data_IF_458008617043
#
_entry.id   IF_458008617043
#
_cell.length_a   1.000
_cell.length_b   1.000
_cell.length_c   1.000
_cell.angle_alpha   90.00
_cell.angle_beta   90.00
_cell.angle_gamma   90.00
#
_symmetry.space_group_name_H-M   'P 1'
#
loop_
_entity.id
_entity.type
_entity.pdbx_description
1 polymer ?
#
# COMPACT_ATOMS: atom_id res chain seq x y z
N UNK A 1 -1.62 23.57 14.93
CA UNK A 1 -0.72 24.22 13.66
C UNK A 1 -0.85 23.36 12.87
N UNK A 2 -0.80 24.27 11.57
CA UNK A 2 -0.88 23.46 10.08
C UNK A 2 0.38 22.19 10.12
N UNK A 3 -0.15 20.66 10.14
CA UNK A 3 0.64 19.87 9.86
C UNK A 3 1.74 20.04 8.49
N UNK A 4 2.40 19.60 8.35
CA UNK A 4 3.79 19.80 7.19
C UNK A 4 3.42 18.87 6.28
N UNK A 5 2.61 17.78 6.63
CA UNK A 5 2.36 16.89 5.65
C UNK A 5 0.57 16.31 6.03
N UNK A 6 -0.29 15.97 4.97
CA UNK A 6 -1.10 15.32 4.87
C UNK A 6 -1.55 14.25 5.35
N UNK A 7 -0.51 13.15 4.42
CA UNK A 7 -0.06 12.16 4.02
C UNK A 7 0.95 11.75 4.28
N UNK A 8 1.31 10.93 5.09
CA UNK A 8 2.96 10.13 5.49
C UNK A 8 3.08 8.82 5.14
N UNK A 9 3.57 7.99 4.23
CA UNK A 9 3.43 6.67 4.12
C UNK A 9 4.82 6.12 4.58
N UNK A 10 4.49 5.07 4.93
CA UNK A 10 6.08 3.88 5.15
C UNK A 10 5.79 2.72 4.95
N UNK A 11 6.97 2.18 4.12
CA UNK A 11 7.12 1.07 3.08
C UNK A 11 8.08 0.44 2.88
N UNK A 12 8.10 -0.91 2.04
CA UNK A 12 8.66 -0.83 0.92
C UNK A 12 9.33 -0.42 -0.16
N UNK A 13 10.27 0.41 -0.09
CA UNK A 13 10.53 1.58 -1.61
C UNK A 13 11.04 0.31 -2.61
N UNK A 14 10.27 -0.56 -3.64
CA UNK A 14 10.17 -1.76 -4.77
C UNK A 14 9.95 -1.32 -5.83
N UNK A 15 10.89 -1.04 -6.63
CA UNK A 15 11.10 -0.67 -8.08
C UNK A 15 10.00 -1.93 -8.45
N UNK A 16 9.21 -1.62 -9.86
CA UNK A 16 8.02 -2.89 -9.96
C UNK A 16 8.46 -2.73 -11.51
N UNK A 17 8.83 -3.96 -12.11
CA UNK A 17 9.03 -4.72 -13.19
C UNK A 17 7.90 -5.37 -14.25
N UNK A 18 7.45 -5.18 -14.66
CA UNK A 18 5.98 -5.30 -15.24
C UNK A 18 6.21 -5.72 -16.33
N UNK A 19 5.89 -7.38 -16.80
CA UNK A 19 5.38 -7.56 -17.93
C UNK A 19 4.31 -8.63 -18.11
N UNK A 20 3.50 -8.58 -19.61
CA UNK A 20 2.50 -9.46 -20.03
C UNK A 20 2.68 -10.55 -20.22
N UNK A 21 2.53 -11.98 -19.75
CA UNK A 21 2.52 -13.44 -19.72
C UNK A 21 1.64 -13.83 -20.55
N UNK A 22 1.80 -15.37 -20.83
CA UNK A 22 0.76 -16.39 -20.81
C UNK A 22 0.42 -17.03 -19.73
N UNK A 23 -0.71 -17.58 -18.89
CA UNK A 23 -0.47 -18.63 -17.89
C UNK A 23 0.22 -20.04 -18.22
N UNK A 24 1.03 -20.33 -19.08
CA UNK A 24 1.94 -21.41 -19.41
C UNK A 24 3.39 -20.71 -18.96
N UNK A 25 3.81 -19.18 -19.24
CA UNK A 25 4.97 -18.99 -18.37
C UNK A 25 4.75 -19.02 -17.24
N UNK A 26 3.72 -19.04 -16.38
CA UNK A 26 3.72 -18.83 -14.76
C UNK A 26 4.01 -20.28 -14.47
N UNK A 27 3.18 -20.93 -15.19
CA UNK A 27 3.66 -22.65 -14.78
C UNK A 27 5.02 -23.03 -15.26
N UNK A 28 5.60 -22.75 -16.35
CA UNK A 28 6.85 -22.65 -16.24
C UNK A 28 8.07 -22.39 -15.49
N UNK A 29 7.71 -21.22 -14.85
CA UNK A 29 8.04 -20.18 -14.27
C UNK A 29 8.11 -20.88 -12.48
N UNK A 30 7.22 -22.00 -12.12
CA UNK A 30 6.62 -22.45 -10.87
C UNK A 30 6.12 -21.04 -10.19
N UNK A 31 5.41 -20.28 -10.71
CA UNK A 31 4.89 -19.15 -10.15
C UNK A 31 3.45 -18.93 -10.01
N UNK A 32 3.16 -19.09 -8.71
CA UNK A 32 1.72 -19.09 -8.29
C UNK A 32 1.03 -17.83 -8.57
N UNK A 33 -0.38 -18.27 -8.94
CA UNK A 33 -0.85 -16.75 -9.66
C UNK A 33 -1.47 -16.10 -8.33
N UNK A 34 -1.78 -14.97 -8.84
CA UNK A 34 -2.63 -14.38 -7.76
C UNK A 34 -1.86 -13.78 -6.51
N UNK A 35 -0.97 -14.27 -6.53
CA UNK A 35 -0.30 -13.91 -4.77
C UNK A 35 1.18 -13.08 -4.92
N UNK A 36 1.76 -12.50 -3.80
CA UNK A 36 2.97 -12.13 -3.87
C UNK A 36 3.78 -13.15 -3.07
N UNK A 37 4.95 -13.08 -3.83
CA UNK A 37 5.63 -14.55 -3.20
C UNK A 37 7.42 -13.86 -2.92
N UNK A 38 7.53 -13.95 -1.93
CA UNK A 38 9.46 -13.71 -1.95
C UNK A 38 10.13 -14.55 -2.82
N UNK A 39 10.99 -13.85 -2.93
CA UNK A 39 11.94 -14.40 -3.56
C UNK A 39 13.55 -14.14 -3.32
N UNK A 40 14.15 -14.59 -3.36
CA UNK A 40 16.26 -14.32 -2.95
C UNK A 40 17.16 -13.93 -4.71
N UNK A 41 18.18 -13.50 -4.21
CA UNK A 41 18.30 -12.68 -5.18
C UNK A 41 18.40 -13.25 -6.69
N UNK A 42 18.95 -14.51 -6.68
CA UNK A 42 19.40 -15.25 -7.89
C UNK A 42 18.50 -16.18 -8.52
N UNK A 43 16.94 -15.94 -7.78
CA UNK A 43 15.69 -16.22 -8.25
C UNK A 43 15.10 -14.70 -9.36
N UNK A 44 15.13 -13.74 -8.51
CA UNK A 44 15.02 -12.43 -9.32
C UNK A 44 15.67 -11.82 -10.23
N UNK A 45 17.29 -11.95 -10.51
CA UNK A 45 17.72 -12.00 -11.85
C UNK A 45 17.38 -13.04 -12.69
N UNK A 46 17.17 -14.61 -12.57
CA UNK A 46 16.25 -15.33 -13.40
C UNK A 46 15.13 -14.73 -13.64
N UNK A 47 14.30 -14.51 -13.19
CA UNK A 47 13.06 -14.22 -13.54
C UNK A 47 12.94 -12.85 -14.84
N UNK A 48 14.33 -11.82 -14.40
CA UNK A 48 14.20 -10.68 -14.81
C UNK A 48 14.94 -11.09 -16.36
N UNK A 49 15.56 -11.47 -15.82
CA UNK A 49 16.17 -11.80 -17.86
C UNK A 49 15.36 -12.66 -18.62
N UNK A 50 14.00 -13.63 -17.91
CA UNK A 50 13.39 -14.30 -18.65
C UNK A 50 11.97 -13.33 -19.44
N UNK A 51 11.78 -11.92 -18.55
CA UNK A 51 10.98 -11.06 -18.61
C UNK A 51 11.20 -10.50 -20.40
N UNK A 52 10.10 -10.79 -20.91
CA UNK A 52 10.05 -9.71 -22.57
C UNK A 52 9.76 -8.51 -22.39
N UNK A 53 9.71 -7.12 -23.30
CA UNK A 53 8.79 -5.79 -22.86
C UNK A 53 8.17 -5.81 -21.41
N UNK A 54 9.37 -5.29 -21.10
CA UNK A 54 9.25 -4.73 -19.21
C UNK A 54 9.17 -3.33 -19.23
N UNK A 55 8.02 -3.24 -18.20
CA UNK A 55 7.65 -1.39 -17.78
C UNK A 55 9.04 -1.50 -16.57
N UNK A 56 9.57 -0.27 -16.22
CA UNK A 56 9.81 -0.10 -14.93
C UNK A 56 8.86 1.03 -14.32
N UNK A 57 8.26 1.15 -12.94
CA UNK A 57 7.62 1.94 -12.35
C UNK A 57 8.04 2.17 -11.16
N UNK A 58 7.99 3.17 -10.24
CA UNK A 58 7.94 3.09 -8.37
C UNK A 58 7.10 1.97 -8.19
N UNK A 59 7.09 1.29 -7.24
CA UNK A 59 5.99 0.77 -6.46
C UNK A 59 6.42 0.59 -5.21
N UNK A 60 5.38 -0.44 -4.83
CA UNK A 60 5.50 -0.66 -3.21
C UNK A 60 3.87 -0.11 -2.83
N UNK A 61 3.23 -0.76 -2.06
CA UNK A 61 1.55 -0.82 -1.65
C UNK A 61 1.66 0.42 -1.29
N UNK A 62 2.09 0.99 -0.13
CA UNK A 62 1.78 1.95 0.82
C UNK A 62 2.51 3.33 -0.31
N UNK A 63 3.63 2.75 -1.00
CA UNK A 63 3.84 4.29 -1.88
C UNK A 63 3.14 4.36 -2.77
N UNK A 64 2.64 3.53 -3.70
CA UNK A 64 1.28 3.95 -4.75
C UNK A 64 0.17 4.66 -3.97
N UNK A 65 0.09 4.21 -2.94
CA UNK A 65 -0.91 5.11 -1.91
C UNK A 65 -1.37 6.34 -1.85
N UNK A 66 0.42 6.85 -1.33
CA UNK A 66 0.59 8.19 -1.14
C UNK A 66 1.30 8.75 -2.34
N UNK A 67 1.03 8.23 -3.49
CA UNK A 67 1.46 9.19 -5.20
C UNK A 67 -0.10 9.17 -5.60
N UNK A 68 -1.14 8.18 -5.31
CA UNK A 68 -2.16 8.69 -6.00
C UNK A 68 -2.62 9.96 -4.77
N UNK A 69 -2.82 9.65 -3.48
CA UNK A 69 -3.20 11.11 -2.92
C UNK A 69 -2.42 12.38 -2.47
N UNK A 70 -1.31 12.31 -3.50
CA UNK A 70 -0.66 13.28 -3.69
C UNK A 70 -1.04 13.74 -5.11
N UNK A 71 -1.42 12.64 -6.29
CA UNK A 71 -2.38 13.44 -7.30
C UNK A 71 -3.70 13.66 -7.22
N UNK A 72 -4.20 13.53 -6.09
CA UNK A 72 -5.54 14.21 -5.72
C UNK A 72 -5.23 15.19 -5.49
N UNK A 73 -3.77 15.54 -4.46
CA UNK A 73 -3.28 16.83 -4.09
C UNK A 73 -2.92 16.83 -2.82
N UNK A 74 -2.78 16.33 -2.17
CA UNK A 74 -2.68 16.26 -0.72
C UNK A 74 -1.03 16.19 -0.71
N UNK A 75 -0.78 17.24 0.60
CA UNK A 75 0.77 17.33 0.91
C UNK A 75 1.59 15.72 1.39
N UNK A 76 2.12 15.01 0.59
CA UNK A 76 2.46 13.57 0.63
C UNK A 76 4.15 13.33 1.08
N UNK A 77 4.15 12.29 1.65
CA UNK A 77 5.77 12.13 1.71
C UNK A 77 6.03 10.46 1.82
N UNK A 78 6.95 9.98 1.38
CA UNK A 78 7.15 8.49 1.91
C UNK A 78 8.15 8.01 1.91
N UNK A 79 8.11 7.35 3.33
CA UNK A 79 9.37 7.18 4.33
C UNK A 79 9.70 5.57 3.86
N UNK A 80 11.05 5.63 3.09
CA UNK A 80 11.08 4.31 2.06
C UNK A 80 12.82 4.15 2.12
N UNK A 81 13.59 3.12 2.11
CA UNK A 81 14.87 2.66 1.83
C UNK A 81 15.56 2.10 0.39
N UNK A 82 16.15 3.18 -0.32
CA UNK A 82 16.76 2.21 -1.27
C UNK A 82 17.98 2.91 -1.57
N UNK A 83 18.72 1.81 -2.55
CA UNK A 83 20.32 2.52 -2.36
C UNK A 83 20.58 3.15 -3.37
N UNK A 84 21.87 3.61 -3.12
CA UNK A 84 22.80 4.85 -4.16
C UNK A 84 22.89 3.54 -5.17
N UNK A 85 22.12 3.37 -5.98
CA UNK A 85 22.41 2.49 -6.95
C UNK A 85 21.61 3.04 -8.37
N UNK A 86 21.44 2.86 -9.72
CA UNK A 86 20.60 3.33 -10.77
C UNK A 86 19.04 3.37 -10.48
N UNK A 87 18.75 2.16 -10.18
CA UNK A 87 17.41 1.79 -9.13
C UNK A 87 16.47 3.01 -8.48
N UNK A 88 17.19 2.75 -7.48
CA UNK A 88 17.20 4.26 -6.47
C UNK A 88 16.94 4.91 -6.20
N UNK A 89 18.43 5.55 -7.40
CA UNK A 89 17.83 7.08 -7.82
C UNK A 89 16.59 7.13 -9.02
N UNK A 90 16.73 6.35 -9.33
CA UNK A 90 15.50 6.69 -10.59
C UNK A 90 14.10 6.31 -9.62
N UNK A 91 14.39 5.50 -8.53
CA UNK A 91 12.68 5.70 -7.53
C UNK A 91 12.74 6.82 -6.85
N UNK A 92 14.14 7.57 -5.94
CA UNK A 92 13.77 8.71 -5.62
C UNK A 92 13.47 9.58 -6.26
N UNK A 93 14.10 9.84 -7.64
CA UNK A 93 13.91 11.10 -8.44
C UNK A 93 12.06 11.06 -8.65
N UNK A 94 11.71 9.59 -9.46
CA UNK A 94 10.16 9.31 -9.61
C UNK A 94 9.06 10.00 -8.61
N UNK A 95 9.39 9.43 -7.29
CA UNK A 95 8.33 9.91 -6.32
C UNK A 95 8.80 11.57 -5.96
N UNK A 96 9.76 11.83 -6.30
CA UNK A 96 9.75 13.21 -6.13
C UNK A 96 9.13 14.37 -7.50
N UNK A 97 9.46 13.95 -8.51
CA UNK A 97 8.85 13.87 -9.76
C UNK A 97 7.29 14.36 -9.96
N UNK A 98 6.74 12.87 -9.31
CA UNK A 98 5.42 13.26 -9.14
C UNK A 98 4.84 13.92 -7.98
N UNK A 99 5.78 14.76 -7.30
CA UNK A 99 5.46 15.27 -6.18
C UNK A 99 5.30 14.51 -4.79
N UNK A 100 5.38 13.94 -4.80
CA UNK A 100 5.71 13.13 -3.13
C UNK A 100 6.99 13.30 -3.01
N UNK A 101 7.43 13.94 -1.79
CA UNK A 101 8.02 13.86 -0.65
C UNK A 101 8.94 12.78 -0.79
N UNK A 102 10.16 12.33 -1.37
CA UNK A 102 10.76 11.12 -0.54
C UNK A 102 11.85 11.13 0.58
N UNK A 103 11.56 10.30 1.64
CA UNK A 103 12.04 11.36 2.66
C UNK A 103 13.78 11.28 3.10
N UNK A 104 13.79 10.22 2.44
CA UNK A 104 15.21 9.71 2.79
C UNK A 104 16.35 9.37 1.44
N UNK A 105 17.75 10.25 1.67
CA UNK A 105 18.75 10.14 0.27
C UNK A 105 19.12 8.66 0.14
N UNK A 106 18.77 8.49 -1.37
CA UNK A 106 19.45 7.18 -1.96
C UNK A 106 20.70 6.59 -0.62
N UNK A 107 20.96 5.27 0.07
CA UNK A 107 22.37 5.11 0.68
C UNK A 107 23.42 4.38 -0.12
N UNK A 108 24.61 5.23 0.12
CA UNK A 108 25.79 4.83 -0.85
C UNK A 108 26.10 3.97 -0.44
N UNK A 109 26.15 3.42 0.52
CA UNK A 109 26.93 2.04 1.50
C UNK A 109 26.32 0.97 1.88
N UNK A 110 24.94 1.07 0.92
CA UNK A 110 23.87 0.10 1.11
C UNK A 110 24.30 -1.95 0.69
N UNK A 111 24.30 -2.44 1.26
CA UNK A 111 25.22 -4.39 1.43
C UNK A 111 24.20 -4.77 0.20
N UNK A 112 22.98 -4.44 0.44
CA UNK A 112 21.90 -4.41 -0.23
C UNK A 112 21.33 -4.04 -1.30
N UNK A 113 21.14 -4.62 -2.58
CA UNK A 113 20.93 -3.81 -3.69
C UNK A 113 19.26 -3.41 -3.68
N UNK A 114 18.89 -1.89 -4.17
CA UNK A 114 17.81 -1.90 -4.12
C UNK A 114 16.31 -2.89 -4.73
N UNK A 115 15.05 -3.22 -4.08
CA UNK A 115 14.13 -3.99 -4.27
C UNK A 115 13.69 -3.92 -6.04
N UNK A 116 13.22 -5.00 -5.63
CA UNK A 116 12.29 -5.30 -7.30
C UNK A 116 11.16 -6.24 -6.72
N UNK A 117 10.07 -6.29 -7.64
CA UNK A 117 9.15 -6.75 -8.02
C UNK A 117 8.82 -7.12 -9.65
N UNK A 118 8.76 -8.34 -9.74
CA UNK A 118 9.07 -8.98 -11.19
C UNK A 118 6.82 -9.34 -10.83
N UNK A 119 6.58 -8.27 -11.51
CA UNK A 119 5.14 -8.67 -11.85
C UNK A 119 4.80 -9.37 -13.05
N UNK A 120 4.33 -10.43 -13.31
CA UNK A 120 3.59 -11.18 -14.26
C UNK A 120 1.79 -10.51 -14.63
N UNK A 121 1.50 -10.17 -15.82
CA UNK A 121 -0.33 -9.67 -15.41
C UNK A 121 -0.74 -10.77 -16.20
N UNK A 122 -1.30 -11.71 -16.21
CA UNK A 122 -1.90 -12.56 -17.18
C UNK A 122 -3.33 -12.35 -18.21
N UNK A 123 -3.55 -12.60 -19.17
CA UNK A 123 -4.86 -12.39 -20.16
C UNK A 123 -6.66 -11.61 -19.28
N UNK A 124 -6.09 -12.62 -18.11
CA UNK A 124 -7.24 -11.74 -17.25
C UNK A 124 -7.35 -11.05 -16.16
N UNK A 125 -5.91 -10.77 -16.41
CA UNK A 125 -5.63 -9.00 -15.64
C UNK A 125 -4.48 -9.38 -14.49
N UNK A 126 -5.04 -10.52 -13.87
CA UNK A 126 -4.79 -11.38 -12.47
C UNK A 126 -3.19 -10.65 -12.42
N UNK A 127 -2.69 -9.96 -11.63
CA UNK A 127 -1.20 -10.40 -11.11
C UNK A 127 -0.37 -11.09 -10.39
N UNK A 128 0.37 -10.92 -10.54
CA UNK A 128 1.53 -12.31 -9.93
C UNK A 128 2.85 -11.77 -9.47
N UNK A 129 3.23 -11.48 -8.52
CA UNK A 129 4.40 -10.57 -7.64
C UNK A 129 5.57 -11.79 -7.36
N UNK A 130 6.50 -11.22 -7.61
CA UNK A 130 7.85 -12.00 -7.46
C UNK A 130 8.63 -11.17 -6.63
N UNK A 131 8.51 -10.92 -5.50
CA UNK A 131 9.62 -9.83 -4.95
C UNK A 131 10.85 -10.11 -4.22
N UNK A 132 11.51 -9.16 -4.89
CA UNK A 132 13.47 -9.50 -3.83
C UNK A 132 13.29 -8.30 -2.67
N UNK A 133 13.46 -8.20 -2.00
CA UNK A 133 13.17 -7.01 -1.07
C UNK A 133 14.01 -6.46 -0.72
N UNK A 134 15.24 -6.61 -0.98
CA UNK A 134 16.59 -6.27 -1.00
C UNK A 134 17.03 -5.04 0.17
N UNK A 135 17.14 -3.85 -0.29
CA UNK A 135 17.79 -2.67 0.86
C UNK A 135 16.47 -2.09 1.61
N UNK A 136 14.97 -2.36 0.76
CA UNK A 136 14.32 -1.90 1.70
C UNK A 136 13.74 -2.79 2.60
N UNK A 137 13.60 -4.01 2.69
CA UNK A 137 13.96 -5.06 3.64
C UNK A 137 14.74 -4.28 5.51
N UNK A 138 15.68 -3.26 5.06
CA UNK A 138 16.59 -3.29 5.93
C UNK A 138 16.30 -1.70 6.64
N UNK A 139 14.93 -1.25 6.36
CA UNK A 139 14.71 -0.32 6.92
C UNK A 139 14.21 -0.28 8.75
N UNK A 140 14.52 1.10 8.93
CA UNK A 140 14.52 0.94 10.97
C UNK A 140 14.18 2.40 11.41
N UNK A 141 14.62 2.30 12.63
CA UNK A 141 14.26 3.75 13.00
C UNK A 141 15.00 4.63 12.36
N UNK A 142 16.25 4.62 12.32
CA UNK A 142 17.22 5.80 11.57
C UNK A 142 16.82 6.13 10.57
N UNK A 143 15.69 5.72 9.56
CA UNK A 143 15.40 6.04 8.51
C UNK A 143 14.04 6.81 8.59
N UNK A 144 13.33 6.93 10.07
CA UNK A 144 12.14 7.66 10.30
C UNK A 144 12.53 8.75 11.38
N UNK A 145 12.62 10.39 10.23
CA UNK A 145 12.76 11.23 10.86
C UNK A 145 11.73 11.99 11.50
N UNK A 146 11.78 11.84 13.24
CA UNK A 146 10.41 12.27 13.87
C UNK A 146 10.40 13.45 13.60
N UNK A 147 10.69 14.53 13.00
CA UNK A 147 9.89 15.86 12.47
C UNK A 147 9.00 16.05 11.48
N UNK A 148 9.73 14.35 10.52
CA UNK A 148 8.61 14.27 9.18
C UNK A 148 7.19 13.17 10.19
N UNK A 149 7.44 12.12 11.31
CA UNK A 149 6.56 11.29 11.90
C UNK A 149 6.05 12.07 12.91
N UNK A 150 6.37 13.26 13.36
CA UNK A 150 5.64 13.76 14.92
C UNK A 150 4.30 15.26 13.72
N UNK A 151 4.94 15.26 12.41
CA UNK A 151 4.32 16.73 11.86
C UNK A 151 3.25 16.05 10.73
N UNK A 152 3.19 14.31 10.91
CA UNK A 152 2.49 14.18 9.67
C UNK A 152 0.33 14.34 10.34
N UNK A 153 0.09 14.52 9.58
CA UNK A 153 -2.07 14.56 9.63
C UNK A 153 -2.35 12.93 10.07
N UNK A 154 -1.94 12.65 9.09
CA UNK A 154 -2.07 10.98 8.60
C UNK A 154 -1.00 10.43 8.41
N UNK A 155 -0.21 8.94 8.92
CA UNK A 155 0.46 7.99 8.86
C UNK A 155 -0.31 6.88 8.38
N UNK A 156 0.40 6.12 7.08
CA UNK A 156 -0.10 5.21 6.89
C UNK A 156 1.31 4.16 6.75
N UNK A 157 1.05 3.20 7.30
CA UNK A 157 2.03 2.22 7.61
C UNK A 157 1.56 0.57 6.31
N UNK A 158 2.86 -0.14 5.76
CA UNK A 158 2.57 -1.20 5.30
C UNK A 158 2.71 -2.17 6.07
N UNK A 159 1.78 -3.63 6.48
CA UNK A 159 1.95 -4.70 6.69
C UNK A 159 3.05 -5.22 6.09
N UNK A 160 3.89 -4.98 4.91
CA UNK A 160 4.75 -6.00 4.89
C UNK A 160 5.95 -5.60 5.59
N UNK A 161 6.33 -4.29 6.40
CA UNK A 161 7.77 -3.99 6.69
C UNK A 161 7.37 -4.83 8.19
N UNK A 162 6.58 -5.69 9.11
CA UNK A 162 6.79 -6.66 10.21
C UNK A 162 7.50 -7.81 9.87
N UNK A 163 8.25 -7.79 8.69
CA UNK A 163 8.95 -9.53 7.80
C UNK A 163 10.67 -9.40 9.46
N UNK A 164 10.52 -8.05 9.87
CA UNK A 164 12.12 -7.84 10.71
C UNK A 164 11.85 -7.45 11.88
N UNK A 165 12.32 -7.31 13.00
CA UNK A 165 12.10 -6.89 14.14
C UNK A 165 12.33 -5.17 14.20
N UNK A 166 13.69 -5.02 13.27
CA UNK A 166 13.99 -3.44 12.95
C UNK A 166 12.74 -2.83 12.52
N UNK A 167 11.78 -3.12 11.41
CA UNK A 167 10.70 -2.38 10.96
C UNK A 167 10.09 -2.23 12.05
N UNK A 168 9.65 -3.85 12.66
CA UNK A 168 8.50 -3.40 13.70
C UNK A 168 8.96 -2.49 14.65
N UNK A 169 10.27 -2.10 15.33
CA UNK A 169 10.56 -0.92 16.06
C UNK A 169 10.19 0.77 15.53
N UNK A 170 10.79 0.10 14.02
CA UNK A 170 10.21 1.79 13.19
C UNK A 170 9.15 2.16 12.84
N UNK A 171 7.90 1.31 13.08
CA UNK A 171 6.41 1.17 13.02
C UNK A 171 5.91 2.04 14.31
N UNK A 172 6.03 1.07 15.63
CA UNK A 172 6.43 1.44 16.76
C UNK A 172 6.36 2.96 17.12
N UNK A 173 7.68 3.12 16.55
CA UNK A 173 8.21 4.63 17.17
C UNK A 173 7.52 5.64 16.39
N UNK A 174 7.26 5.41 14.98
CA UNK A 174 6.88 6.51 13.68
C UNK A 174 4.91 6.89 14.46
N UNK A 175 4.76 5.84 14.49
CA UNK A 175 2.97 5.39 15.33
C UNK A 175 3.10 6.36 16.44
N UNK A 176 3.75 6.22 17.19
CA UNK A 176 3.84 6.90 18.49
C UNK A 176 4.14 8.83 18.65
N UNK A 177 5.13 8.83 18.03
CA UNK A 177 5.38 10.29 17.45
C UNK A 177 4.61 11.01 16.39
N UNK A 178 3.69 10.19 15.60
CA UNK A 178 2.63 10.71 14.62
C UNK A 178 1.51 10.62 16.16
N UNK A 179 1.24 10.06 16.78
CA UNK A 179 0.04 10.25 18.06
C UNK A 179 0.47 11.38 18.19
N UNK A 180 1.70 11.32 18.77
CA UNK A 180 2.17 12.33 20.36
C UNK A 180 2.03 13.87 19.52
N UNK A 181 2.43 13.79 18.36
CA UNK A 181 1.93 15.12 17.32
C UNK A 181 1.02 15.52 17.29
N UNK A 182 -0.25 14.62 17.46
CA UNK A 182 -1.62 14.94 17.50
C UNK A 182 -2.41 14.48 15.96
N UNK A 183 -1.77 13.59 15.24
CA UNK A 183 -2.08 12.93 14.09
C UNK A 183 -2.58 11.64 14.21
N UNK A 184 -3.52 11.19 13.06
CA UNK A 184 -4.00 9.65 12.85
C UNK A 184 -2.82 8.42 12.44
N UNK A 185 -2.80 7.42 13.08
CA UNK A 185 -1.97 6.38 12.31
C UNK A 185 -2.74 5.10 11.75
N UNK A 186 -2.73 4.62 10.55
CA UNK A 186 -3.19 3.20 10.47
C UNK A 186 -2.56 2.69 9.47
N UNK A 187 -3.02 1.33 9.14
CA UNK A 187 -2.22 0.32 8.26
C UNK A 187 -2.70 -0.11 6.96
N UNK A 188 -2.26 -0.56 6.10
CA UNK A 188 -2.61 -1.40 4.99
C UNK A 188 -2.23 -2.73 5.68
N UNK A 189 -3.35 -3.69 5.80
CA UNK A 189 -2.71 -5.08 6.23
C UNK A 189 -1.66 -5.89 5.21
N UNK A 190 -2.02 -5.09 3.50
CA UNK A 190 -1.21 -5.33 2.63
C UNK A 190 -1.26 -7.07 1.90
N UNK A 191 -1.39 -8.43 2.36
CA UNK A 191 -0.84 -9.46 2.90
C UNK A 191 -1.87 -10.55 3.36
N UNK A 192 -2.34 -11.66 3.22
CA UNK A 192 -2.81 -12.30 4.09
C UNK A 192 -2.10 -13.56 4.75
N UNK A 193 -0.83 -13.84 3.96
CA UNK A 193 0.10 -14.36 4.70
C UNK A 193 1.29 -13.49 5.15
N UNK A 194 1.10 -12.69 4.98
CA UNK A 194 2.34 -11.81 5.99
C UNK A 194 1.64 -11.63 7.29
N UNK A 195 0.00 -11.74 7.31
CA UNK A 195 -0.46 -11.50 8.51
C UNK A 195 -0.51 -12.87 9.40
N UNK A 196 -0.11 -14.42 8.38
CA UNK A 196 -0.29 -15.35 9.28
C UNK A 196 0.97 -15.78 9.51
N UNK A 197 2.00 -15.12 9.10
CA UNK A 197 2.90 -15.24 9.90
C UNK A 197 3.28 -14.30 10.74
N UNK A 198 2.71 -12.76 11.11
CA UNK A 198 3.26 -12.04 12.28
C UNK A 198 1.97 -11.80 12.81
N UNK A 199 1.04 -12.68 13.08
CA UNK A 199 -0.26 -12.16 13.64
C UNK A 199 -0.80 -11.80 14.76
N UNK A 200 -0.23 -12.10 15.48
CA UNK A 200 0.08 -11.29 17.30
C UNK A 200 0.51 -10.37 17.10
N UNK A 201 1.41 -9.99 16.23
CA UNK A 201 2.16 -8.75 16.26
C UNK A 201 1.23 -7.36 15.85
N UNK A 202 0.71 -8.46 14.59
CA UNK A 202 -0.59 -6.92 13.97
C UNK A 202 -1.44 -7.06 15.15
N UNK A 203 -2.66 -7.91 15.65
CA UNK A 203 -3.04 -7.58 16.34
C UNK A 203 -2.64 -6.78 17.80
N UNK A 204 -1.41 -6.75 17.90
CA UNK A 204 -0.59 -5.76 19.22
C UNK A 204 -0.90 -4.84 18.69
N UNK A 205 -0.21 -4.72 17.52
CA UNK A 205 -0.37 -3.01 16.86
C UNK A 205 -1.47 -2.38 16.70
N UNK A 206 -2.24 -2.93 16.48
CA UNK A 206 -3.54 -2.79 15.59
C UNK A 206 -4.32 -2.04 17.13
N UNK A 207 -4.51 -2.97 18.19
CA UNK A 207 -4.65 -2.78 19.12
C UNK A 207 -4.32 -1.46 19.99
N UNK A 208 -3.17 -1.33 19.91
CA UNK A 208 -3.01 -0.55 20.98
C UNK A 208 -1.82 1.27 20.09
N UNK A 209 -1.31 1.23 19.23
CA UNK A 209 -1.20 2.05 18.27
C UNK A 209 -1.42 2.69 17.10
N UNK A 210 -2.68 2.25 16.73
CA UNK A 210 -3.46 1.75 15.47
C UNK A 210 -4.88 3.22 15.82
N UNK A 211 -5.33 3.94 14.71
CA UNK A 211 -6.65 4.53 14.76
C UNK A 211 -7.72 3.71 13.80
N UNK A 212 -6.90 3.53 12.58
CA UNK A 212 -7.88 2.55 11.55
C UNK A 212 -6.65 1.76 10.79
N UNK A 213 -7.50 0.41 10.30
CA UNK A 213 -6.85 -0.04 9.58
C UNK A 213 -7.94 -0.64 7.61
N UNK A 214 -7.36 -0.52 7.49
CA UNK A 214 -7.60 -0.97 5.69
C UNK A 214 -7.02 -1.70 5.07
N UNK A 215 -7.97 -3.19 4.80
CA UNK A 215 -7.48 -4.31 3.75
C UNK A 215 -8.85 -5.02 3.21
N UNK A 216 -8.57 -6.01 2.44
CA UNK A 216 -9.63 -6.59 1.81
C UNK A 216 -10.17 -7.59 3.00
N UNK A 217 -11.56 -8.42 2.12
CA UNK A 217 -11.71 -9.28 3.06
C UNK A 217 -10.88 -10.56 3.39
N UNK A 218 -10.27 -11.32 2.19
CA UNK A 218 -9.08 -11.94 3.05
C UNK A 218 -8.33 -12.41 3.80
N UNK A 219 -7.47 -11.07 3.91
CA UNK A 219 -6.70 -9.99 4.62
C UNK A 219 -7.34 -9.67 6.62
N UNK A 220 -8.70 -9.34 6.32
CA UNK A 220 -9.27 -9.19 7.47
C UNK A 220 -9.45 -10.60 8.30
N UNK A 221 -9.79 -11.42 7.59
CA UNK A 221 -10.79 -12.99 7.90
C UNK A 221 -9.12 -13.25 8.62
N UNK A 222 -7.75 -13.08 7.71
CA UNK A 222 -6.87 -13.80 8.66
C UNK A 222 -6.41 -13.05 9.43
N UNK A 223 -6.69 -11.89 10.21
CA UNK A 223 -6.22 -11.37 11.55
C UNK A 223 -6.68 -12.08 12.06
N UNK A 224 -7.98 -12.57 12.43
CA UNK A 224 -8.69 -14.09 13.27
C UNK A 224 -9.30 -15.26 13.18
N UNK A 225 -8.30 -15.87 12.03
CA UNK A 225 -8.03 -17.25 10.98
C UNK A 225 -9.88 -17.72 11.10
N UNK A 226 -10.69 -16.79 10.99
CA UNK A 226 -11.73 -17.47 10.14
C UNK A 226 -12.08 -17.02 9.13
N UNK A 227 -13.24 -17.48 8.29
CA UNK A 227 -13.67 -17.21 7.29
C UNK A 227 -15.46 -16.48 7.57
N UNK A 228 -15.61 -16.32 8.04
CA UNK A 228 -16.56 -15.35 8.13
C UNK A 228 -16.29 -13.82 8.59
N UNK A 229 -16.71 -13.28 7.67
CA UNK A 229 -16.20 -11.75 7.81
C UNK A 229 -16.83 -11.38 8.64
N UNK A 230 -17.96 -11.34 8.59
CA UNK A 230 -19.09 -10.27 9.93
C UNK A 230 -18.31 -10.02 11.07
N UNK A 231 -17.95 -11.76 11.60
CA UNK A 231 -17.03 -12.26 12.54
C UNK A 231 -15.51 -11.38 12.77
N UNK A 232 -14.98 -11.55 11.59
CA UNK A 232 -13.23 -10.85 11.61
C UNK A 232 -13.88 -9.50 11.91
N UNK A 233 -14.78 -8.61 11.17
CA UNK A 233 -15.21 -7.05 10.92
C UNK A 233 -15.61 -6.96 12.36
N UNK A 234 -16.46 -7.72 13.19
CA UNK A 234 -16.58 -7.26 14.59
C UNK A 234 -15.13 -7.04 15.55
N UNK A 235 -14.76 -8.29 15.12
CA UNK A 235 -13.46 -8.40 16.20
C UNK A 235 -12.41 -7.41 15.68
N UNK A 236 -12.05 -6.62 14.38
CA UNK A 236 -11.06 -5.90 14.30
C UNK A 236 -11.83 -4.29 14.73
N UNK A 237 -13.05 -4.16 14.84
CA UNK A 237 -13.84 -3.33 15.24
C UNK A 237 -13.58 -3.03 16.96
N UNK A 238 -13.57 -4.04 17.93
CA UNK A 238 -13.74 -3.63 18.59
C UNK A 238 -11.68 -3.79 19.69
N UNK A 239 -11.25 -3.74 18.12
CA UNK A 239 -9.56 -3.73 18.94
C UNK A 239 -9.54 -1.91 18.21
N UNK A 240 -10.24 -1.54 17.27
CA UNK A 240 -9.85 -0.37 16.32
C UNK A 240 -11.20 0.41 16.08
N UNK A 241 -10.28 1.47 16.06
CA UNK A 241 -11.97 2.35 15.74
C UNK A 241 -12.53 2.61 14.70
N UNK A 242 -11.42 2.47 13.53
CA UNK A 242 -12.20 2.68 11.95
C UNK A 242 -11.46 1.37 11.44
N UNK A 243 -12.22 0.74 11.06
CA UNK A 243 -12.05 -0.65 9.72
C UNK A 243 -12.52 -0.24 9.06
N UNK A 244 -11.96 -0.52 7.56
CA UNK A 244 -12.28 -0.49 5.94
C UNK A 244 -11.84 -1.80 5.41
N UNK A 245 -12.83 -2.77 5.13
CA UNK A 245 -12.52 -3.55 3.92
C UNK A 245 -13.11 -3.49 2.88
N UNK A 246 -12.24 -3.63 2.01
CA UNK A 246 -12.81 -3.93 0.39
C UNK A 246 -13.40 -5.54 0.36
N UNK A 247 -14.05 -6.02 -0.74
CA UNK A 247 -14.22 -6.94 -1.46
C UNK A 247 -14.10 -6.80 -2.78
N UNK A 248 -13.31 -6.12 -3.42
CA UNK A 248 -13.46 -6.54 -5.28
C UNK A 248 -14.64 -6.02 -5.73
N UNK A 249 -15.24 -6.88 -6.56
CA UNK A 249 -16.71 -6.54 -6.82
C UNK A 249 -17.99 -6.49 -6.14
N UNK A 250 -17.79 -6.65 -4.57
CA UNK A 250 -18.88 -7.15 -3.24
C UNK A 250 -19.02 -5.47 -2.88
N UNK A 251 -17.97 -4.25 -3.24
CA UNK A 251 -18.04 -3.50 -2.88
C UNK A 251 -17.53 -2.66 -1.64
N UNK A 252 -18.00 -1.67 -0.68
CA UNK A 252 -16.85 -1.49 0.71
C UNK A 252 -18.02 -1.90 1.95
N UNK A 253 -17.10 -2.25 2.82
CA UNK A 253 -18.10 -1.74 4.28
C UNK A 253 -16.98 -1.24 4.90
N UNK A 254 -17.19 -0.52 5.80
CA UNK A 254 -16.33 1.03 6.64
C UNK A 254 -17.20 0.33 8.06
N UNK A 255 -16.44 0.31 9.05
CA UNK A 255 -16.84 0.47 10.20
C UNK A 255 -16.27 1.43 11.41
N UNK A 256 -17.07 2.28 11.81
CA UNK A 256 -16.30 3.48 12.48
C UNK A 256 -17.06 4.10 14.40
N UNK A 257 -16.57 3.96 14.85
CA UNK A 257 -16.87 3.71 16.42
C UNK A 257 -18.88 3.18 16.24
N UNK A 258 -18.69 2.04 15.89
CA UNK A 258 -19.66 1.16 15.97
C UNK A 258 -21.17 1.40 14.65
N UNK A 259 -20.43 2.73 13.73
CA UNK A 259 -21.38 2.72 12.78
C UNK A 259 -21.15 2.03 12.04
N UNK A 260 -21.88 0.97 10.73
CA UNK A 260 -21.87 0.85 9.51
C UNK A 260 -22.00 1.46 8.57
N UNK A 261 -21.28 1.59 7.66
CA UNK A 261 -21.35 2.37 6.02
C UNK A 261 -21.08 1.32 5.19
N UNK A 262 -21.98 1.11 4.05
CA UNK A 262 -21.86 -0.01 2.93
C UNK A 262 -21.65 0.77 2.07
N UNK A 263 -20.98 0.39 0.82
CA UNK A 263 -20.65 0.76 -0.62
C UNK A 263 -20.72 0.56 -1.45
N UNK A 264 -21.56 -0.15 -2.61
CA UNK A 264 -21.46 -0.46 -3.32
C UNK A 264 -20.01 0.39 -4.77
N UNK A 265 -20.02 -1.05 -5.39
CA UNK A 265 -19.23 -0.11 -6.38
C UNK A 265 -19.54 -0.83 -7.88
N UNK A 266 -19.22 -0.95 -8.95
CA UNK A 266 -19.59 -0.72 -10.16
C UNK A 266 -18.71 -1.62 -10.82
N UNK A 267 -18.83 -3.01 -11.02
CA UNK A 267 -18.69 -4.09 -11.73
C UNK A 267 -17.73 -3.75 -12.79
N UNK A 268 -16.91 -3.71 -13.13
CA UNK A 268 -15.15 -3.84 -14.07
C UNK A 268 -14.69 -4.88 -14.28
N UNK A 269 -14.36 -5.28 -15.48
CA UNK A 269 -13.71 -6.42 -16.29
C UNK A 269 -12.14 -5.79 -15.74
N UNK A 270 -11.02 -6.16 -14.83
CA UNK A 270 -10.02 -5.49 -15.09
C UNK A 270 -8.88 -6.20 -16.36
N UNK A 271 -8.42 -4.68 -16.06
CA UNK A 271 -7.24 -5.23 -17.62
C UNK A 271 -5.79 -5.32 -16.74
N UNK A 272 -6.03 -4.85 -15.51
CA UNK A 272 -4.71 -5.08 -14.42
C UNK A 272 -5.14 -4.71 -12.87
N UNK A 273 -5.23 -5.70 -11.87
CA UNK A 273 -5.66 -5.55 -10.88
C UNK A 273 -4.43 -4.81 -9.96
N UNK A 274 -3.22 -4.59 -10.46
CA UNK A 274 -2.27 -4.09 -9.49
C UNK A 274 -2.73 -2.10 -9.04
N UNK A 275 -2.55 -2.32 -7.72
CA UNK A 275 -2.81 -1.03 -7.37
C UNK A 275 -4.08 -0.32 -6.86
N UNK A 276 -4.92 -1.59 -7.09
CA UNK A 276 -6.40 -1.20 -6.69
C UNK A 276 -6.79 -1.14 -4.96
N UNK A 277 -6.48 -2.11 -4.36
CA UNK A 277 -6.57 -1.62 -3.16
C UNK A 277 -5.58 -0.22 -2.41
N UNK A 278 -4.23 0.00 -2.94
CA UNK A 278 -3.47 1.16 -2.98
C UNK A 278 -4.18 2.52 -3.24
N UNK A 279 -4.61 2.60 -4.56
CA UNK A 279 -5.74 3.57 -4.89
C UNK A 279 -6.93 3.46 -4.44
N UNK A 280 -7.40 2.16 -4.02
CA UNK A 280 -8.89 2.78 -3.36
C UNK A 280 -8.36 3.47 -1.71
N UNK A 281 -7.35 2.88 -0.76
CA UNK A 281 -6.43 4.01 0.08
C UNK A 281 -6.02 5.05 -0.14
N UNK A 282 -5.42 5.90 -1.40
CA UNK A 282 -5.12 6.98 -1.77
C UNK A 282 -6.76 7.43 -1.62
N UNK A 283 -8.05 7.28 -2.55
CA UNK A 283 -9.28 7.96 -2.28
C UNK A 283 -9.60 7.80 -0.81
N UNK A 284 -9.63 6.57 -0.15
CA UNK A 284 -10.28 7.24 0.74
C UNK A 284 -9.22 7.91 2.14
N UNK A 285 -8.14 8.09 2.13
CA UNK A 285 -7.27 8.72 2.75
C UNK A 285 -7.31 10.00 2.68
N UNK A 286 -7.47 10.40 1.32
CA UNK A 286 -7.95 11.86 0.56
C UNK A 286 -9.40 12.34 1.24
N UNK A 287 -10.32 11.77 1.53
CA UNK A 287 -11.42 12.16 1.69
C UNK A 287 -11.57 12.44 3.21
N UNK A 288 -10.74 11.59 3.80
CA UNK A 288 -9.88 11.98 5.95
C UNK A 288 -9.24 12.70 5.79
N UNK A 289 -8.18 12.92 5.17
CA UNK A 289 -7.70 13.59 5.25
C UNK A 289 -7.86 15.60 4.76
N UNK A 290 -9.18 15.87 4.29
CA UNK A 290 -10.35 16.64 3.84
C UNK A 290 -11.51 16.35 4.67
N UNK A 291 -11.86 15.81 5.74
CA UNK A 291 -12.64 15.71 6.36
C UNK A 291 -14.06 15.78 6.06
N UNK A 292 -14.49 14.86 5.00
CA UNK A 292 -15.39 13.72 4.59
C UNK A 292 -15.85 12.96 5.30
N UNK A 293 -17.59 12.56 5.25
CA UNK A 293 -18.06 11.69 5.73
C UNK A 293 -17.31 9.95 5.39
N UNK A 294 -17.51 9.11 5.90
CA UNK A 294 -16.94 8.19 5.68
C UNK A 294 -17.82 7.24 4.33
N UNK A 295 -18.63 7.75 4.37
CA UNK A 295 -19.47 6.92 2.71
C UNK A 295 -18.56 7.79 1.64
N UNK A 296 -18.57 9.05 1.84
CA UNK A 296 -17.50 9.92 0.73
C UNK A 296 -16.24 9.58 0.64
N UNK A 297 -15.79 9.29 1.76
CA UNK A 297 -14.04 8.75 1.68
C UNK A 297 -14.57 7.24 0.56
N UNK A 298 -15.08 6.14 1.32
CA UNK A 298 -15.07 5.27 0.82
C UNK A 298 -15.55 5.20 -0.89
N UNK A 299 -16.30 6.36 -1.42
CA UNK A 299 -16.74 6.63 -2.80
C UNK A 299 -15.62 6.88 -3.69
N UNK A 300 -15.29 7.89 -2.94
CA UNK A 300 -13.60 8.28 -3.59
C UNK A 300 -12.35 7.31 -3.70
N UNK A 301 -12.44 6.46 -2.85
CA UNK A 301 -11.47 5.38 -3.01
C UNK A 301 -12.28 4.38 -4.15
N UNK A 302 -13.57 3.79 -4.14
CA UNK A 302 -13.66 3.00 -5.05
C UNK A 302 -13.69 3.47 -6.43
N UNK A 303 -13.71 5.28 -6.86
CA UNK A 303 -13.23 5.91 -8.15
C UNK A 303 -11.98 5.71 -8.32
N UNK A 304 -10.96 5.88 -7.13
CA UNK A 304 -9.81 5.63 -7.76
C UNK A 304 -9.26 4.46 -7.96
N UNK A 305 -9.82 3.53 -7.19
CA UNK A 305 -9.66 2.07 -7.52
C UNK A 305 -10.15 1.37 -8.84
N UNK A 306 -11.46 1.84 -9.40
CA UNK A 306 -12.23 1.92 -10.89
C UNK A 306 -11.02 2.15 -12.11
N UNK A 307 -10.65 3.47 -11.63
CA UNK A 307 -9.64 4.19 -12.73
C UNK A 307 -8.46 3.55 -13.41
N UNK A 308 -7.80 2.50 -11.73
CA UNK A 308 -5.99 2.10 -12.16
C UNK A 308 -6.70 0.85 -12.62
N UNK A 309 -7.56 0.00 -12.15
CA UNK A 309 -7.89 -0.97 -13.22
C UNK A 309 -8.27 -1.35 -14.31
N UNK A 310 -8.25 -0.11 -15.01
CA UNK A 310 -8.56 0.17 -16.28
C UNK A 310 -7.16 0.10 -17.24
N UNK A 311 -5.97 -0.04 -16.77
CA UNK A 311 -5.20 0.07 -17.59
C UNK A 311 -3.80 -0.43 -17.07
N UNK A 312 -2.57 -0.72 -17.50
CA UNK A 312 -1.87 -1.63 -16.84
C UNK A 312 -0.58 -0.66 -15.71
N UNK A 313 -0.71 -0.95 -14.67
CA UNK A 313 0.71 -0.45 -14.17
C UNK A 313 -0.18 -0.16 -12.51
N UNK A 314 0.59 0.48 -11.33
CA UNK A 314 -0.15 0.78 -9.92
C UNK A 314 -0.81 1.94 -9.53
N UNK A 315 -0.25 3.07 -10.92
CA UNK A 315 -0.82 4.41 -10.48
C UNK A 315 -1.42 5.03 -11.59
N UNK A 316 -2.63 5.91 -11.43
CA UNK A 316 -3.18 6.48 -11.86
C UNK A 316 -2.78 6.87 -13.23
N UNK A 317 -3.23 6.90 -14.70
CA UNK A 317 -3.15 7.54 -16.08
C UNK A 317 -3.78 8.76 -16.33
N UNK A 318 -4.98 8.60 -15.50
CA UNK A 318 -5.76 10.04 -16.01
C UNK A 318 -5.89 10.81 -14.41
N UNK A 319 -6.73 12.04 -14.77
CA UNK A 319 -6.61 13.09 -13.34
C UNK A 319 -7.84 12.56 -12.67
N UNK A 320 -7.32 11.97 -11.59
CA UNK A 320 -7.91 11.27 -10.45
C UNK A 320 -9.34 11.97 -9.60
N UNK A 321 -8.37 13.70 -9.82
CA UNK A 321 -9.14 14.24 -9.32
C UNK A 321 -10.68 14.98 -10.17
N UNK A 322 -10.17 15.44 -10.88
CA UNK A 322 -11.25 15.32 -12.08
C UNK A 322 -12.73 14.44 -12.06
N UNK A 323 -12.10 13.19 -11.65
CA UNK A 323 -13.14 12.09 -11.53
C UNK A 323 -14.36 12.52 -10.52
N UNK A 324 -13.70 12.82 -9.09
CA UNK A 324 -14.05 13.35 -8.12
C UNK A 324 -15.02 14.21 -8.16
N UNK A 325 -14.13 14.88 -8.89
CA UNK A 325 -15.47 16.24 -9.34
C UNK A 325 -16.75 16.12 -10.06
N UNK A 326 -16.23 15.41 -11.14
CA UNK A 326 -17.56 14.86 -11.88
C UNK A 326 -18.54 14.13 -11.19
N UNK A 327 -18.06 13.25 -10.27
CA UNK A 327 -19.00 12.32 -9.11
C UNK A 327 -19.76 13.45 -8.18
N UNK A 328 -19.43 15.00 -7.71
CA UNK A 328 -19.69 15.44 -6.70
C UNK A 328 -19.08 15.30 -5.21
N UNK A 329 -17.93 14.83 -5.25
CA UNK A 329 -17.47 14.22 -4.43
C UNK A 329 -16.18 15.16 -3.46
N UNK A 330 -16.19 16.34 -4.24
CA UNK A 330 -14.80 17.67 -3.71
C UNK A 330 -15.21 18.84 -3.99
#
# INVERSE_FOLDING_TARGET
MTKTYQLVGIGNAVVDVIAQCEDSFLAEQGIEKGIMQLIERDRCEELYAAMGNRVLTPGGSVANTIAGAGALGLQSAFIGRVRDDALGKFYADAMNNEGVSFVNAPVADGEMPTSRSMIFVSPDGERSMNTYLGISSELSSDDVPQDVAGNAQIMFLEGYLFDKDKGKTAFLEAARDCREGGGKVGISISDPFCVERHRADFLNLISNELDFVIGNQDEICALFETSDLEEAMARTAAICALVVCTRSGDGVTVLNDGVRVDVPVETITPVDATGAGDQFAAGFLFGLATGRSMEVCARMGCICAGEVICHIGPRPETNVRHLLEEAGLV
#
